data_IF_669976763013
#
_entry.id   IF_669976763013
#
_cell.length_a   1.000
_cell.length_b   1.000
_cell.length_c   1.000
_cell.angle_alpha   90.00
_cell.angle_beta   90.00
_cell.angle_gamma   90.00
#
_symmetry.space_group_name_H-M   'P 1'
#
loop_
_entity.id
_entity.type
_entity.pdbx_description
1 polymer ?
#
# COMPACT_ATOMS: atom_id res chain seq x y z
N UNK A 1 50.80 -29.31 -3.22
CA UNK A 1 50.00 -30.53 -2.37
C UNK A 1 48.45 -29.57 -2.10
N UNK A 2 47.81 -30.08 -2.60
CA UNK A 2 46.05 -29.79 -2.73
C UNK A 2 45.78 -29.55 -1.35
N UNK A 3 45.29 -28.65 -0.77
CA UNK A 3 44.78 -28.18 0.22
C UNK A 3 42.75 -28.03 -0.21
N UNK A 4 42.73 -29.39 0.37
CA UNK A 4 41.39 -29.73 0.07
C UNK A 4 40.61 -28.48 0.80
N UNK A 5 40.13 -27.29 0.20
CA UNK A 5 39.26 -26.82 0.73
C UNK A 5 37.96 -27.22 1.01
N UNK A 6 38.37 -28.03 2.73
CA UNK A 6 36.63 -28.05 3.34
C UNK A 6 35.85 -27.47 2.71
N UNK A 7 34.58 -28.17 2.32
CA UNK A 7 33.09 -27.45 2.02
C UNK A 7 33.16 -26.89 3.62
N UNK A 8 32.24 -25.41 3.49
CA UNK A 8 31.73 -24.58 4.28
C UNK A 8 31.07 -25.69 4.87
N UNK A 9 31.25 -25.91 5.79
CA UNK A 9 30.29 -27.37 6.38
C UNK A 9 29.02 -26.97 6.30
N UNK A 10 28.27 -26.66 5.48
CA UNK A 10 27.20 -26.60 5.55
C UNK A 10 25.96 -27.27 6.70
N UNK A 11 26.35 -27.79 7.16
CA UNK A 11 26.36 -28.53 8.74
C UNK A 11 26.43 -28.11 9.75
N UNK A 12 27.87 -27.16 9.90
CA UNK A 12 28.21 -26.40 10.61
C UNK A 12 27.43 -24.91 11.02
N UNK A 13 27.36 -24.22 9.43
CA UNK A 13 26.36 -22.99 9.27
C UNK A 13 24.81 -23.72 9.83
N UNK A 14 24.18 -24.88 9.11
CA UNK A 14 22.87 -25.12 9.71
C UNK A 14 22.96 -25.56 11.29
N UNK A 15 23.82 -25.87 11.86
CA UNK A 15 24.01 -26.12 13.20
C UNK A 15 24.23 -24.60 14.14
N UNK A 16 24.47 -23.69 13.94
CA UNK A 16 24.98 -22.49 14.53
C UNK A 16 23.59 -21.68 14.20
N UNK A 17 23.07 -21.84 12.61
CA UNK A 17 21.60 -21.43 12.38
C UNK A 17 20.52 -22.11 13.86
N UNK A 18 20.41 -23.21 13.69
CA UNK A 18 19.45 -24.23 14.87
C UNK A 18 20.13 -23.63 16.17
N UNK A 19 21.44 -23.64 16.12
CA UNK A 19 22.13 -23.02 17.79
C UNK A 19 21.46 -21.31 18.16
N UNK A 20 21.75 -20.46 16.87
CA UNK A 20 20.57 -19.09 17.39
C UNK A 20 19.01 -19.29 17.49
N UNK A 21 18.80 -20.27 16.32
CA UNK A 21 17.52 -20.36 16.62
C UNK A 21 16.65 -21.06 18.59
N UNK A 22 17.61 -21.94 18.44
CA UNK A 22 17.44 -22.58 20.04
C UNK A 22 18.40 -21.50 21.26
N UNK A 23 18.62 -20.85 21.27
CA UNK A 23 18.86 -19.99 22.08
C UNK A 23 18.40 -18.47 22.20
N UNK A 24 17.53 -18.27 21.21
CA UNK A 24 16.73 -17.46 20.83
C UNK A 24 15.09 -17.89 21.45
N UNK A 25 15.01 -19.22 21.72
CA UNK A 25 13.53 -19.73 21.70
C UNK A 25 14.30 -20.22 23.37
N UNK A 26 13.82 -19.71 24.26
CA UNK A 26 13.96 -20.67 25.40
C UNK A 26 12.09 -21.05 25.96
N UNK A 27 11.97 -21.97 24.85
CA UNK A 27 11.02 -23.00 25.18
C UNK A 27 9.65 -23.08 24.20
N UNK A 28 9.50 -23.44 22.68
CA UNK A 28 8.35 -22.57 21.92
C UNK A 28 8.57 -23.96 21.07
N UNK A 29 9.11 -24.77 21.25
CA UNK A 29 8.35 -26.29 20.23
C UNK A 29 7.59 -26.93 20.96
N UNK A 30 7.43 -26.88 21.58
CA UNK A 30 6.36 -27.50 22.51
C UNK A 30 5.17 -26.77 23.26
N UNK A 31 4.40 -26.38 21.97
CA UNK A 31 3.25 -25.84 22.92
C UNK A 31 2.72 -24.38 21.94
N UNK A 32 3.35 -23.92 20.91
CA UNK A 32 2.78 -22.72 20.12
C UNK A 32 1.66 -23.07 18.84
N UNK A 33 0.53 -22.61 19.31
CA UNK A 33 -0.49 -22.63 18.56
C UNK A 33 -0.77 -21.73 17.40
N UNK A 34 0.54 -20.70 17.21
CA UNK A 34 0.67 -19.65 15.88
C UNK A 34 1.25 -20.24 15.01
N UNK A 35 1.28 -20.04 13.70
CA UNK A 35 2.32 -20.56 12.58
C UNK A 35 4.02 -19.83 13.06
N UNK A 36 4.56 -20.58 11.83
CA UNK A 36 6.21 -19.87 11.92
C UNK A 36 6.07 -18.58 11.83
N UNK A 37 5.13 -17.83 10.84
CA UNK A 37 5.02 -16.66 10.30
C UNK A 37 4.82 -15.44 11.68
N UNK A 38 4.16 -16.06 12.31
CA UNK A 38 4.01 -14.80 13.88
C UNK A 38 5.09 -14.65 14.53
N UNK A 39 5.69 -15.86 14.13
CA UNK A 39 7.18 -15.26 15.14
C UNK A 39 8.12 -14.51 14.43
N UNK A 40 8.32 -14.89 13.09
CA UNK A 40 8.83 -13.99 12.20
C UNK A 40 8.91 -12.81 12.35
N UNK A 41 7.48 -12.12 12.07
CA UNK A 41 6.83 -11.02 12.29
C UNK A 41 7.50 -10.48 13.66
N UNK A 42 7.40 -11.50 14.24
CA UNK A 42 8.00 -10.72 15.78
C UNK A 42 9.48 -10.33 15.91
N UNK A 43 10.38 -10.65 15.02
CA UNK A 43 11.58 -10.78 15.59
C UNK A 43 12.47 -10.78 14.13
N UNK A 44 12.10 -10.10 13.24
CA UNK A 44 12.38 -9.80 11.59
C UNK A 44 13.71 -8.64 11.73
N UNK A 45 13.56 -7.68 12.52
CA UNK A 45 14.88 -6.49 13.11
C UNK A 45 15.96 -7.77 13.69
N UNK A 46 15.38 -8.52 14.15
CA UNK A 46 16.85 -9.00 15.01
C UNK A 46 17.03 -10.53 13.86
N UNK A 47 16.32 -10.61 12.88
CA UNK A 47 17.04 -11.76 12.06
C UNK A 47 17.72 -10.72 10.72
N UNK A 48 17.16 -9.63 10.35
CA UNK A 48 17.98 -9.08 9.66
C UNK A 48 19.22 -8.96 10.06
N UNK A 49 19.11 -8.00 11.37
CA UNK A 49 20.83 -7.38 12.27
C UNK A 49 21.65 -8.84 12.31
N UNK A 50 20.81 -9.84 12.23
CA UNK A 50 21.90 -11.34 12.92
C UNK A 50 22.42 -11.81 11.56
N UNK A 51 21.82 -11.80 10.11
CA UNK A 51 21.87 -11.79 9.14
C UNK A 51 22.73 -11.36 8.20
N UNK A 52 23.13 -9.32 8.57
CA UNK A 52 24.02 -8.81 7.83
C UNK A 52 25.44 -8.91 9.16
N UNK A 53 25.28 -9.38 10.43
CA UNK A 53 25.86 -9.62 11.21
C UNK A 53 27.01 -11.14 10.80
N UNK A 54 26.25 -12.16 10.27
CA UNK A 54 27.07 -13.18 9.57
C UNK A 54 27.53 -12.78 8.56
N UNK A 55 26.75 -12.30 7.58
CA UNK A 55 27.37 -11.73 6.26
C UNK A 55 28.71 -11.15 6.32
N UNK A 56 28.92 -10.03 7.05
CA UNK A 56 30.07 -9.90 7.27
C UNK A 56 30.99 -9.95 8.15
N UNK A 57 30.76 -11.71 8.86
CA UNK A 57 31.74 -12.41 9.15
C UNK A 57 32.61 -13.44 8.33
N UNK A 58 31.84 -14.01 6.99
CA UNK A 58 31.70 -14.37 6.04
C UNK A 58 32.79 -13.77 4.97
N UNK A 59 32.20 -12.25 4.89
CA UNK A 59 33.05 -12.02 4.16
C UNK A 59 34.24 -11.95 4.68
N UNK A 60 34.44 -10.91 5.81
CA UNK A 60 36.02 -10.73 6.44
C UNK A 60 36.97 -12.20 6.19
N UNK A 61 36.05 -13.38 6.61
CA UNK A 61 36.56 -14.65 6.60
C UNK A 61 37.31 -15.41 4.62
N UNK A 62 36.40 -14.57 3.91
CA UNK A 62 36.63 -14.70 2.19
C UNK A 62 37.82 -14.00 1.94
N UNK A 63 38.04 -12.65 2.30
CA UNK A 63 39.04 -11.90 1.94
C UNK A 63 40.57 -12.06 3.12
N UNK A 64 40.18 -12.82 4.03
CA UNK A 64 41.54 -13.54 4.73
C UNK A 64 41.79 -14.74 3.81
N UNK A 65 40.91 -15.53 3.41
CA UNK A 65 40.95 -17.02 2.65
C UNK A 65 41.77 -16.93 1.22
N UNK A 66 41.19 -15.86 0.79
CA UNK A 66 41.88 -15.13 -0.73
C UNK A 66 42.98 -14.53 -0.98
N UNK A 67 43.56 -14.09 0.12
CA UNK A 67 44.99 -13.73 0.44
C UNK A 67 45.69 -14.63 0.08
N UNK A 68 45.13 -15.79 0.45
CA UNK A 68 46.53 -16.75 0.94
C UNK A 68 46.38 -18.13 -0.84
N UNK A 69 44.95 -17.19 -1.31
CA UNK A 69 44.79 -18.17 -2.80
C UNK A 69 45.33 -17.46 -4.01
N UNK A 70 45.54 -17.56 -5.21
CA UNK A 70 45.85 -17.45 -6.63
C UNK A 70 45.13 -18.00 -7.18
N UNK A 71 44.79 -16.93 -8.31
CA UNK A 71 44.16 -17.24 -10.02
C UNK A 71 42.71 -18.09 -9.83
N UNK A 72 42.43 -18.72 -10.19
CA UNK A 72 40.96 -19.45 -10.52
C UNK A 72 40.37 -19.82 -9.22
N UNK A 73 41.00 -20.33 -8.12
CA UNK A 73 40.69 -20.73 -7.19
C UNK A 73 40.21 -19.63 -5.82
N UNK A 74 40.90 -18.28 -6.56
CA UNK A 74 40.73 -16.77 -5.31
C UNK A 74 39.25 -16.72 -6.15
N UNK A 75 39.38 -16.82 -7.72
CA UNK A 75 37.92 -16.06 -8.15
C UNK A 75 36.56 -16.91 -7.93
N UNK A 76 36.97 -18.09 -8.05
CA UNK A 76 36.04 -19.16 -7.27
C UNK A 76 35.38 -19.10 -6.23
N UNK A 77 36.20 -18.03 -4.94
CA UNK A 77 35.82 -17.79 -3.89
C UNK A 77 35.02 -16.92 -3.86
N UNK A 78 35.19 -15.64 -4.13
CA UNK A 78 34.78 -14.80 -4.45
C UNK A 78 33.76 -14.79 -4.96
N UNK A 79 33.17 -15.42 -6.55
CA UNK A 79 32.24 -15.72 -6.91
C UNK A 79 31.44 -16.40 -6.39
N UNK A 80 31.51 -17.27 -5.34
CA UNK A 80 30.74 -18.08 -4.41
C UNK A 80 30.00 -17.06 -3.07
N UNK A 81 30.95 -16.24 -3.00
CA UNK A 81 30.79 -15.15 -1.72
C UNK A 81 29.31 -14.25 -2.47
N UNK A 82 30.01 -13.70 -3.27
CA UNK A 82 28.67 -13.01 -4.48
C UNK A 82 27.44 -13.81 -4.73
N UNK A 83 27.22 -14.93 -4.99
CA UNK A 83 26.19 -15.53 -5.09
C UNK A 83 25.34 -15.78 -4.02
N UNK A 84 26.54 -16.28 -2.96
CA UNK A 84 25.85 -15.93 -1.67
C UNK A 84 25.28 -14.80 -1.29
N UNK A 85 25.80 -13.85 -1.15
CA UNK A 85 25.25 -12.39 -0.86
C UNK A 85 24.00 -12.25 -2.08
N UNK A 86 23.79 -12.52 -2.89
CA UNK A 86 22.65 -12.10 -3.89
C UNK A 86 21.73 -13.61 -3.43
N UNK A 87 21.92 -14.34 -2.99
CA UNK A 87 20.65 -15.52 -2.26
C UNK A 87 20.16 -15.09 -1.28
N UNK A 88 21.03 -14.48 -0.38
CA UNK A 88 20.75 -13.71 0.95
C UNK A 88 20.27 -12.46 1.18
N UNK A 89 20.42 -11.68 0.19
CA UNK A 89 19.66 -9.88 0.03
C UNK A 89 17.86 -10.52 -0.50
N UNK A 90 18.01 -11.85 -1.02
CA UNK A 90 16.80 -12.21 -1.91
C UNK A 90 15.80 -12.98 -0.83
N UNK A 91 16.62 -13.74 0.37
CA UNK A 91 15.99 -14.11 1.35
C UNK A 91 15.33 -12.84 2.65
N UNK A 92 16.37 -11.46 2.70
CA UNK A 92 15.95 -10.54 3.11
C UNK A 92 14.71 -9.58 2.74
N UNK A 93 14.86 -9.68 1.53
CA UNK A 93 13.96 -8.58 0.75
C UNK A 93 12.79 -8.89 0.57
N UNK A 94 13.20 -10.12 -0.46
CA UNK A 94 11.76 -11.07 -0.82
C UNK A 94 11.00 -12.12 0.25
N UNK A 95 11.54 -12.45 1.47
CA UNK A 95 11.79 -13.47 2.20
C UNK A 95 10.94 -13.07 3.61
N UNK A 96 11.52 -12.25 4.09
CA UNK A 96 11.36 -11.11 5.53
C UNK A 96 10.70 -10.02 5.54
N UNK A 97 10.96 -9.36 4.52
CA UNK A 97 9.91 -7.88 3.98
C UNK A 97 8.98 -7.82 3.45
N UNK A 98 8.41 -9.06 2.74
CA UNK A 98 6.76 -9.74 2.37
C UNK A 98 6.07 -10.77 3.13
N UNK A 99 6.48 -9.90 4.41
CA UNK A 99 5.80 -10.98 5.54
C UNK A 99 4.56 -10.02 5.91
N UNK A 100 3.15 -10.32 5.79
CA UNK A 100 1.89 -9.61 6.93
C UNK A 100 2.82 -9.58 8.18
N UNK A 101 2.60 -7.95 8.50
CA UNK A 101 2.78 -7.47 9.85
C UNK A 101 1.43 -7.16 10.69
N UNK A 102 1.27 -7.46 12.02
CA UNK A 102 0.49 -6.58 12.88
C UNK A 102 1.48 -5.53 13.85
N UNK A 103 0.91 -4.69 13.71
CA UNK A 103 1.66 -2.84 14.07
C UNK A 103 0.12 -2.34 15.03
N UNK A 104 0.80 -1.89 15.69
CA UNK A 104 0.04 -1.16 17.06
C UNK A 104 0.58 0.59 17.62
N UNK A 105 -0.07 1.60 17.01
CA UNK A 105 0.52 2.83 16.81
C UNK A 105 0.55 3.41 18.50
N UNK A 106 -0.78 2.78 19.11
CA UNK A 106 -0.91 3.47 20.58
C UNK A 106 -2.05 4.87 20.86
N UNK A 107 -1.21 5.33 21.30
CA UNK A 107 -1.76 6.58 21.83
C UNK A 107 -1.74 8.30 21.30
N UNK A 108 -0.57 8.33 21.03
CA UNK A 108 0.34 9.23 20.32
C UNK A 108 0.30 9.38 18.95
N UNK A 109 1.11 10.75 18.41
CA UNK A 109 0.90 10.60 17.16
C UNK A 109 2.46 10.07 16.20
N UNK A 110 1.86 8.60 15.25
CA UNK A 110 2.77 7.79 14.87
C UNK A 110 3.04 7.94 13.51
N UNK A 111 4.33 7.41 12.93
CA UNK A 111 4.35 7.44 11.60
C UNK A 111 5.23 5.77 11.54
N UNK A 112 4.20 5.23 10.81
CA UNK A 112 4.55 3.91 10.77
C UNK A 112 4.50 3.42 8.83
N UNK A 113 5.28 2.85 8.40
CA UNK A 113 5.39 1.76 7.36
C UNK A 113 5.40 0.69 7.66
N UNK A 114 4.32 -0.05 6.77
CA UNK A 114 4.28 -1.70 6.76
C UNK A 114 4.97 -2.32 5.85
N UNK A 115 5.07 -1.90 4.74
CA UNK A 115 6.34 -2.93 3.98
C UNK A 115 5.28 -3.67 2.95
N UNK A 116 6.21 -4.44 2.47
CA UNK A 116 5.75 -5.46 1.44
C UNK A 116 5.00 -6.37 2.30
N UNK A 117 3.60 -7.32 1.95
CA UNK A 117 2.78 -8.52 2.81
C UNK A 117 1.54 -8.02 2.81
N UNK A 118 0.40 -8.55 3.68
CA UNK A 118 -0.90 -8.23 3.54
C UNK A 118 -1.03 -7.84 5.05
N UNK A 119 -0.66 -6.57 5.26
CA UNK A 119 -0.57 -6.17 6.81
C UNK A 119 -2.18 -5.81 7.68
N UNK A 120 -1.71 -6.13 8.67
CA UNK A 120 -2.97 -5.00 9.96
C UNK A 120 -2.65 -4.05 10.45
N UNK A 121 -2.62 -2.70 10.19
CA UNK A 121 -2.02 -1.94 10.58
C UNK A 121 -3.24 -0.95 11.52
N UNK A 122 -2.92 -0.43 13.11
CA UNK A 122 -3.65 0.10 13.95
C UNK A 122 -3.05 1.23 14.76
N UNK A 123 -3.69 2.48 13.83
CA UNK A 123 -2.78 3.54 14.19
C UNK A 123 -2.57 4.05 16.09
N UNK A 124 -4.35 4.04 16.41
CA UNK A 124 -4.62 3.78 17.42
C UNK A 124 -5.40 4.99 17.71
N UNK A 125 -5.04 6.20 18.49
CA UNK A 125 -5.30 7.87 19.24
C UNK A 125 -3.62 8.31 18.51
N UNK A 126 -4.20 9.82 18.21
CA UNK A 126 -3.11 10.52 17.26
C UNK A 126 -3.34 10.86 15.97
N UNK A 127 -2.65 12.02 15.64
CA UNK A 127 -2.60 12.74 14.61
C UNK A 127 -1.53 11.64 13.53
N UNK A 128 -1.30 10.32 12.93
CA UNK A 128 -1.08 9.55 12.33
C UNK A 128 -0.50 9.46 11.04
N UNK A 129 0.34 8.92 10.77
CA UNK A 129 0.97 8.96 9.17
C UNK A 129 1.02 7.35 9.08
N UNK A 130 0.47 6.95 7.80
CA UNK A 130 0.76 5.52 7.91
C UNK A 130 0.54 5.31 6.19
N UNK A 131 1.72 4.08 6.00
CA UNK A 131 1.43 3.71 4.65
C UNK A 131 1.20 2.27 4.87
N UNK A 132 0.58 1.40 4.06
CA UNK A 132 0.29 0.29 3.87
C UNK A 132 1.59 -0.92 3.41
N UNK A 133 1.65 -0.47 1.85
CA UNK A 133 2.93 -0.48 1.22
C UNK A 133 2.36 -1.27 -0.11
N UNK A 134 2.98 -2.80 -0.25
CA UNK A 134 2.96 -4.18 -1.57
C UNK A 134 2.09 -4.47 -0.94
N UNK A 135 0.84 -5.05 -0.86
CA UNK A 135 -0.55 -6.04 -0.84
C UNK A 135 -1.41 -5.97 -0.42
N UNK A 136 -2.83 -7.04 0.16
CA UNK A 136 -3.42 -6.31 0.29
C UNK A 136 -4.05 -5.83 2.25
N UNK A 137 -3.67 -5.14 2.67
CA UNK A 137 -3.48 -3.80 3.85
C UNK A 137 -5.08 -3.67 4.01
N UNK A 138 -5.20 -4.00 5.87
CA UNK A 138 -6.09 -3.48 6.58
C UNK A 138 -5.38 -2.10 7.44
N UNK A 139 -6.10 -0.78 6.99
CA UNK A 139 -5.40 0.12 7.63
C UNK A 139 -6.36 1.11 8.92
N UNK A 140 -6.10 1.04 9.87
CA UNK A 140 -7.23 1.66 11.07
C UNK A 140 -6.44 2.79 11.85
N UNK A 141 -6.73 3.79 11.46
CA UNK A 141 -6.27 5.16 12.34
C UNK A 141 -7.37 5.72 13.53
N UNK A 142 -8.34 5.16 13.58
CA UNK A 142 -9.25 4.72 15.10
C UNK A 142 -9.16 6.56 15.80
N UNK A 143 -8.09 7.20 16.17
CA UNK A 143 -8.92 8.53 16.58
C UNK A 143 -7.78 9.77 16.41
N UNK A 144 -8.27 10.62 15.64
CA UNK A 144 -7.52 12.11 15.44
C UNK A 144 -7.49 12.40 14.26
N UNK A 145 -6.46 12.97 13.04
CA UNK A 145 -6.21 13.52 12.08
C UNK A 145 -5.29 12.84 11.09
N UNK A 146 -5.97 11.49 10.42
CA UNK A 146 -5.12 10.77 10.00
C UNK A 146 -4.72 11.02 8.81
N UNK A 147 -3.41 10.39 8.11
CA UNK A 147 -2.87 10.01 6.84
C UNK A 147 -2.92 8.83 6.25
N UNK A 148 -3.55 7.92 5.93
CA UNK A 148 -3.63 6.38 5.25
C UNK A 148 -3.56 6.98 3.98
N UNK A 149 -2.50 5.41 3.46
CA UNK A 149 -2.51 5.66 2.36
C UNK A 149 -2.00 3.70 2.18
N UNK A 150 -3.33 2.85 1.48
CA UNK A 150 -3.19 1.67 1.59
C UNK A 150 -1.56 0.99 0.56
N UNK A 151 -1.76 1.50 -0.73
CA UNK A 151 -0.53 1.14 -1.27
C UNK A 151 -0.75 0.57 -3.39
N UNK A 152 -0.09 -0.73 -2.74
CA UNK A 152 -0.48 -1.32 -3.98
C UNK A 152 -1.11 -2.52 -3.70
N UNK A 153 -2.41 -3.06 -3.75
CA UNK A 153 -3.06 -4.43 -2.97
C UNK A 153 -4.68 -3.52 -3.41
N UNK A 154 -5.80 -4.60 -3.31
CA UNK A 154 -6.98 -4.38 -2.87
C UNK A 154 -7.00 -4.07 -1.74
N UNK A 155 -7.13 -2.92 -0.51
CA UNK A 155 -6.53 -2.49 0.68
C UNK A 155 -7.92 -2.06 1.12
N UNK A 156 -7.50 -2.37 2.18
CA UNK A 156 -9.11 -1.83 3.13
C UNK A 156 -8.31 -0.88 4.54
N UNK A 157 -9.37 0.53 3.82
CA UNK A 157 -8.57 1.73 4.75
C UNK A 157 -9.79 2.55 5.37
N UNK A 158 -9.73 2.34 6.99
CA UNK A 158 -10.11 2.93 8.08
C UNK A 158 -10.20 4.33 8.52
N UNK A 159 -10.42 5.52 8.33
CA UNK A 159 -10.09 6.83 8.90
C UNK A 159 -10.33 6.92 10.68
N UNK A 160 -12.00 6.81 11.03
CA UNK A 160 -12.33 6.50 12.09
C UNK A 160 -12.97 7.89 12.70
N UNK A 161 -12.16 8.59 13.71
CA UNK A 161 -12.56 9.94 14.39
C UNK A 161 -11.83 10.83 13.99
N UNK A 162 -12.27 11.88 13.35
CA UNK A 162 -11.67 13.22 13.41
C UNK A 162 -11.54 13.63 11.43
N UNK A 163 -10.56 14.06 11.41
CA UNK A 163 -10.72 14.71 9.80
C UNK A 163 -9.68 14.13 8.73
N UNK A 164 -9.46 13.21 8.45
CA UNK A 164 -8.83 11.99 8.06
C UNK A 164 -8.85 12.21 5.82
N UNK A 165 -7.52 11.76 6.01
CA UNK A 165 -7.21 11.67 4.32
C UNK A 165 -6.86 10.14 4.30
N UNK A 166 -7.67 9.74 3.74
CA UNK A 166 -7.93 8.11 3.04
C UNK A 166 -7.30 7.93 1.51
N UNK A 167 -6.31 7.23 1.20
CA UNK A 167 -5.56 6.87 0.01
C UNK A 167 -5.61 5.78 -0.30
N UNK A 168 -6.59 4.59 -0.96
CA UNK A 168 -6.35 3.28 -1.91
C UNK A 168 -5.34 3.24 -2.72
N UNK A 169 -4.86 4.10 -3.47
CA UNK A 169 -3.90 4.40 -4.46
C UNK A 169 -4.13 2.81 -5.70
N UNK A 170 -2.92 2.19 -5.52
CA UNK A 170 -3.15 0.90 -6.79
C UNK A 170 -4.15 -0.27 -6.38
N UNK A 171 -5.35 -0.38 -6.85
CA UNK A 171 -6.02 -1.95 -6.07
C UNK A 171 -7.55 -1.80 -6.44
N UNK A 172 -8.17 -2.30 -6.16
CA UNK A 172 -9.95 -2.58 -5.77
C UNK A 172 -10.24 -2.08 -4.47
N UNK A 173 -9.91 -0.60 -3.75
CA UNK A 173 -10.01 -0.51 -2.47
C UNK A 173 -11.04 -0.03 -1.85
N UNK A 174 -11.23 -0.18 -0.46
CA UNK A 174 -12.71 -0.16 0.21
C UNK A 174 -11.84 1.27 1.41
N UNK A 175 -12.11 2.23 0.85
CA UNK A 175 -12.00 3.50 2.07
C UNK A 175 -13.33 3.47 2.90
N UNK A 176 -12.94 4.28 4.10
CA UNK A 176 -14.42 4.21 5.66
C UNK A 176 -14.00 5.55 5.87
N UNK A 177 -14.06 6.78 5.31
CA UNK A 177 -14.07 8.25 6.46
C UNK A 177 -14.31 7.84 8.09
N UNK A 178 -15.38 7.70 8.20
CA UNK A 178 -16.27 7.38 9.79
C UNK A 178 -16.94 8.72 10.23
N UNK A 179 -16.26 9.71 11.00
CA UNK A 179 -16.77 10.32 11.61
C UNK A 179 -15.82 11.99 11.75
N UNK A 180 -16.18 12.94 11.01
CA UNK A 180 -15.57 13.88 10.90
C UNK A 180 -15.51 14.55 8.94
N UNK A 181 -14.91 15.15 8.93
CA UNK A 181 -14.83 15.77 7.84
C UNK A 181 -13.24 15.27 6.85
N UNK A 182 -14.20 14.33 5.85
CA UNK A 182 -12.78 13.38 5.60
C UNK A 182 -12.44 13.77 4.07
N UNK A 183 -11.35 13.40 3.65
CA UNK A 183 -10.77 13.12 2.02
C UNK A 183 -10.63 11.95 1.78
N UNK A 184 -11.62 11.59 0.45
CA UNK A 184 -11.26 9.85 0.22
C UNK A 184 -10.66 9.86 -1.30
N UNK A 185 -9.12 9.35 -1.11
CA UNK A 185 -8.98 9.31 -2.88
C UNK A 185 -9.36 7.85 -3.43
N UNK A 186 -9.77 7.20 -4.12
CA UNK A 186 -9.51 6.06 -4.69
C UNK A 186 -8.26 5.21 -5.12
N UNK A 187 -8.39 5.81 -6.18
CA UNK A 187 -7.20 5.72 -6.87
C UNK A 187 -7.21 4.71 -8.39
N UNK A 188 -6.09 4.04 -8.29
CA UNK A 188 -6.13 3.16 -9.89
C UNK A 188 -7.28 2.07 -9.19
N UNK A 189 -8.70 1.54 -10.03
CA UNK A 189 -8.54 0.46 -10.15
C UNK A 189 -10.56 0.19 -9.62
N UNK A 190 -10.96 -0.63 -9.08
CA UNK A 190 -12.63 -0.43 -8.84
C UNK A 190 -12.63 -0.31 -7.03
N UNK A 191 -12.72 1.09 -7.08
CA UNK A 191 -13.03 1.76 -5.46
C UNK A 191 -14.29 1.89 -5.37
N UNK A 192 -14.46 1.68 -3.28
CA UNK A 192 -15.53 1.21 -2.44
C UNK A 192 -15.23 2.59 -1.61
N UNK A 193 -16.19 3.82 -1.86
CA UNK A 193 -15.20 5.11 -0.79
C UNK A 193 -16.75 5.14 0.07
N UNK A 194 -16.69 5.46 1.58
CA UNK A 194 -17.27 5.67 2.13
C UNK A 194 -17.47 7.09 3.07
N UNK A 195 -17.79 7.98 2.72
CA UNK A 195 -17.36 8.93 4.06
C UNK A 195 -17.87 8.85 5.46
N UNK A 196 -19.09 8.89 6.08
CA UNK A 196 -19.72 8.94 6.76
C UNK A 196 -20.50 9.99 7.65
N UNK A 197 -20.28 9.89 9.02
CA UNK A 197 -21.04 10.99 9.67
C UNK A 197 -19.96 12.66 9.30
N UNK A 198 -20.06 13.69 8.39
CA UNK A 198 -19.46 14.81 8.42
C UNK A 198 -19.83 15.31 6.97
N UNK A 199 -18.56 16.45 6.79
CA UNK A 199 -18.69 16.72 5.53
C UNK A 199 -17.81 16.78 4.58
N UNK A 200 -17.71 15.08 3.61
CA UNK A 200 -16.86 14.30 3.27
C UNK A 200 -16.53 14.80 1.83
N UNK A 201 -15.34 15.16 1.57
CA UNK A 201 -14.54 15.37 0.21
C UNK A 201 -14.28 13.86 -0.66
N UNK A 202 -14.73 12.85 -2.25
CA UNK A 202 -14.14 12.18 -3.11
C UNK A 202 -13.48 12.90 -3.81
N UNK A 203 -12.44 12.69 -4.10
CA UNK A 203 -11.42 13.49 -5.00
C UNK A 203 -10.86 12.53 -5.85
N UNK A 204 -11.27 12.99 -7.41
CA UNK A 204 -11.15 11.85 -8.50
C UNK A 204 -9.46 13.25 -9.25
N UNK A 205 -8.46 11.98 -9.39
CA UNK A 205 -7.51 12.49 -10.16
C UNK A 205 -7.27 12.44 -11.59
N UNK A 206 -7.50 11.52 -12.01
CA UNK A 206 -7.86 11.10 -13.58
C UNK A 206 -8.74 10.45 -14.18
N UNK A 207 -9.16 10.79 -15.41
CA UNK A 207 -9.89 9.66 -16.17
C UNK A 207 -9.35 8.38 -16.26
N UNK A 208 -8.41 8.12 -16.24
CA UNK A 208 -8.22 6.72 -16.25
C UNK A 208 -8.86 5.69 -14.85
N UNK A 209 -9.15 6.50 -14.15
CA UNK A 209 -10.06 6.12 -12.74
C UNK A 209 -11.42 5.95 -12.95
N UNK A 210 -11.94 6.84 -13.59
CA UNK A 210 -13.72 6.60 -13.99
C UNK A 210 -13.68 6.15 -15.56
N UNK A 211 -12.87 5.86 -16.46
CA UNK A 211 -12.84 5.43 -17.69
C UNK A 211 -14.08 4.95 -18.47
N UNK A 212 -15.08 5.20 -18.94
CA UNK A 212 -16.06 4.02 -19.37
C UNK A 212 -16.04 2.48 -19.88
N UNK A 213 -16.03 1.99 -19.39
CA UNK A 213 -15.51 0.11 -19.87
C UNK A 213 -14.74 0.05 -19.02
N UNK A 214 -14.03 0.85 -17.80
CA UNK A 214 -13.17 0.11 -16.44
C UNK A 214 -14.07 -0.63 -15.68
N UNK A 215 -13.33 -0.99 -14.70
CA UNK A 215 -14.10 -0.99 -13.41
C UNK A 215 -14.52 0.63 -12.50
N UNK A 216 -15.74 0.33 -11.91
CA UNK A 216 -16.25 1.66 -11.79
C UNK A 216 -16.62 1.92 -10.77
N UNK A 217 -15.69 3.03 -10.08
CA UNK A 217 -15.68 3.45 -8.60
C UNK A 217 -17.42 3.35 -7.81
N UNK A 218 -17.62 3.18 -6.77
CA UNK A 218 -18.43 3.50 -6.10
C UNK A 218 -18.90 4.06 -4.92
N UNK A 219 -19.13 5.40 -5.01
CA UNK A 219 -19.36 6.37 -4.21
C UNK A 219 -20.78 6.74 -2.95
N UNK A 220 -20.65 6.31 -2.36
CA UNK A 220 -21.64 6.24 -0.93
C UNK A 220 -21.77 7.79 -0.46
N UNK A 221 -23.06 7.75 -1.30
CA UNK A 221 -23.60 9.25 -0.62
C UNK A 221 -24.64 9.24 0.95
N UNK A 222 -23.86 9.62 2.19
CA UNK A 222 -25.29 9.36 3.42
C UNK A 222 -25.99 10.77 2.96
N UNK A 223 -26.96 10.33 3.74
CA UNK A 223 -27.92 11.07 3.51
C UNK A 223 -27.80 12.36 4.66
N UNK A 224 -28.37 13.63 3.89
CA UNK A 224 -28.27 15.17 5.31
C UNK A 224 -26.72 15.21 4.94
N UNK A 225 -25.98 14.52 4.60
CA UNK A 225 -24.43 15.24 5.22
C UNK A 225 -24.15 15.66 3.56
N UNK A 226 -23.03 16.86 3.96
CA UNK A 226 -23.04 17.86 3.00
C UNK A 226 -21.77 17.66 2.20
N UNK A 227 -21.66 16.77 1.50
CA UNK A 227 -20.66 15.61 0.95
C UNK A 227 -20.68 16.28 -0.63
N UNK A 228 -19.45 16.39 -0.89
CA UNK A 228 -18.50 16.85 -2.18
C UNK A 228 -18.22 15.88 -3.29
N UNK A 229 -18.10 15.90 -4.55
CA UNK A 229 -17.26 15.35 -5.90
C UNK A 229 -16.31 16.29 -6.25
N UNK A 230 -15.28 16.07 -5.66
CA UNK A 230 -13.79 16.94 -5.96
C UNK A 230 -13.69 16.21 -7.45
N UNK A 231 -14.19 17.11 -8.77
CA UNK A 231 -13.22 16.69 -10.38
C UNK A 231 -12.33 17.75 -10.44
N UNK A 232 -11.81 18.89 -9.46
CA UNK A 232 -10.72 19.55 -9.85
C UNK A 232 -9.54 19.65 -10.26
N UNK A 233 -9.06 18.14 -10.17
CA UNK A 233 -7.96 17.66 -10.31
C UNK A 233 -7.91 17.19 -12.14
N UNK A 234 -8.91 16.82 -12.61
CA UNK A 234 -9.31 16.00 -13.81
C UNK A 234 -9.32 17.55 -14.79
N UNK A 235 -8.42 17.42 -15.50
CA UNK A 235 -9.37 18.41 -16.86
C UNK A 235 -10.30 18.22 -17.60
N UNK A 236 -11.13 18.77 -17.45
CA UNK A 236 -12.82 18.68 -18.47
C UNK A 236 -12.74 18.87 -19.74
N UNK A 237 -11.28 19.36 -20.25
CA UNK A 237 -11.30 19.02 -22.25
C UNK A 237 -10.29 18.70 -22.12
N UNK A 238 -9.95 17.31 -22.72
CA UNK A 238 -8.79 16.78 -23.49
C UNK A 238 -7.92 18.35 -24.55
N UNK A 239 -8.33 18.77 -24.59
CA UNK A 239 -7.97 19.80 -25.83
C UNK A 239 -6.81 21.18 -25.32
N UNK A 240 -7.11 21.16 -23.82
CA UNK A 240 -6.41 22.07 -22.93
C UNK A 240 -5.97 21.89 -21.61
N UNK A 241 -5.03 21.68 -21.11
CA UNK A 241 -4.61 21.41 -19.58
C UNK A 241 -5.27 22.31 -18.57
N UNK A 242 -5.03 22.47 -17.75
CA UNK A 242 -5.30 23.01 -16.23
C UNK A 242 -6.11 24.25 -16.42
N UNK A 243 -7.18 24.24 -15.59
CA UNK A 243 -8.47 24.72 -15.08
C UNK A 243 -9.52 24.71 -16.29
N UNK A 244 -10.27 23.71 -16.87
CA UNK A 244 -11.42 24.13 -17.45
C UNK A 244 -12.53 23.03 -16.03
N UNK A 245 -13.66 23.90 -15.52
CA UNK A 245 -14.42 23.41 -15.11
C UNK A 245 -15.50 22.66 -15.69
N UNK A 246 -16.06 21.77 -14.99
CA UNK A 246 -17.32 20.55 -15.81
C UNK A 246 -17.83 21.44 -15.81
N UNK A 247 -19.15 21.64 -16.66
CA UNK A 247 -20.82 22.12 -16.78
C UNK A 247 -21.85 21.20 -16.36
N UNK A 248 -22.10 21.34 -15.02
CA UNK A 248 -23.47 19.91 -14.97
C UNK A 248 -24.76 20.60 -15.57
N UNK A 249 -25.27 19.93 -16.25
CA UNK A 249 -26.24 19.88 -17.10
C UNK A 249 -27.37 19.07 -16.82
N UNK A 250 -27.57 18.49 -15.15
CA UNK A 250 -28.49 17.47 -14.65
C UNK A 250 -28.48 16.08 -15.33
N UNK A 251 -29.62 16.01 -16.03
CA UNK A 251 -30.18 14.70 -17.13
C UNK A 251 -30.08 14.98 -18.03
N UNK A 252 -29.95 16.36 -18.52
CA UNK A 252 -29.97 16.52 -20.00
C UNK A 252 -29.24 15.51 -20.79
N UNK A 253 -29.42 15.43 -21.91
CA UNK A 253 -28.45 14.72 -22.95
C UNK A 253 -27.46 16.02 -23.37
N UNK A 254 -25.74 15.13 -23.95
CA UNK A 254 -24.93 15.81 -23.98
C UNK A 254 -25.20 16.72 -25.26
N UNK A 255 -24.64 17.68 -25.39
CA UNK A 255 -24.85 18.99 -26.45
C UNK A 255 -23.92 18.56 -27.42
N UNK A 256 -23.06 17.65 -27.42
CA UNK A 256 -21.42 17.49 -27.70
C UNK A 256 -20.69 19.02 -27.72
N UNK A 257 -20.47 19.13 -26.17
CA UNK A 257 -19.92 20.57 -25.78
C UNK A 257 -18.55 19.70 -24.78
N UNK A 258 -17.45 20.20 -25.53
CA UNK A 258 -16.54 19.23 -23.83
C UNK A 258 -16.68 20.03 -22.59
N UNK A 259 -16.50 18.89 -21.99
CA UNK A 259 -16.66 18.82 -20.34
C UNK A 259 -18.21 19.44 -19.61
N UNK A 260 -18.60 18.68 -20.22
CA UNK A 260 -20.22 18.46 -19.97
C UNK A 260 -20.50 17.24 -18.80
N UNK A 261 -21.31 17.48 -17.72
CA UNK A 261 -21.40 16.57 -16.91
C UNK A 261 -22.64 15.98 -16.49
N UNK A 262 -23.67 14.56 -16.49
CA UNK A 262 -24.66 14.53 -15.98
C UNK A 262 -24.51 13.43 -15.47
N UNK A 263 -25.85 13.37 -14.94
CA UNK A 263 -26.32 12.12 -14.25
C UNK A 263 -27.47 11.27 -14.48
N UNK A 264 -27.49 9.83 -14.84
CA UNK A 264 -28.41 8.70 -14.79
C UNK A 264 -28.27 7.70 -14.26
N UNK A 265 -29.89 7.39 -13.44
CA UNK A 265 -29.68 6.30 -12.88
C UNK A 265 -28.50 5.70 -11.88
N UNK A 266 -28.51 6.73 -11.02
CA UNK A 266 -27.26 6.60 -9.70
C UNK A 266 -25.63 6.55 -10.69
N UNK A 267 -25.66 6.98 -11.41
CA UNK A 267 -24.25 6.92 -11.96
C UNK A 267 -24.16 8.56 -12.44
N UNK A 268 -23.00 9.49 -12.54
CA UNK A 268 -22.59 10.28 -13.06
C UNK A 268 -21.85 10.37 -14.19
N UNK A 269 -21.98 10.64 -15.98
CA UNK A 269 -21.40 10.79 -16.75
C UNK A 269 -20.96 11.79 -17.34
N UNK A 270 -19.81 11.83 -17.34
CA UNK A 270 -18.78 13.13 -18.11
C UNK A 270 -18.28 12.98 -19.68
N UNK A 271 -18.49 14.31 -20.74
CA UNK A 271 -17.97 14.14 -21.66
C UNK A 271 -16.49 15.39 -22.08
N UNK A 272 -15.67 14.84 -21.93
CA UNK A 272 -14.48 15.76 -21.71
C UNK A 272 -13.80 16.20 -23.26
N UNK A 273 -14.26 15.01 -24.24
CA UNK A 273 -13.62 15.36 -25.77
C UNK A 273 -14.85 16.01 -26.36
N UNK A 274 -15.61 16.63 -26.24
CA UNK A 274 -16.90 16.72 -26.88
C UNK A 274 -17.41 16.17 -27.95
N UNK A 275 -17.47 15.08 -28.19
CA UNK A 275 -18.04 13.99 -28.70
C UNK A 275 -19.11 13.86 -28.86
N UNK A 276 -20.31 14.60 -27.31
CA UNK A 276 -21.46 13.98 -27.35
C UNK A 276 -21.59 12.85 -26.49
N UNK A 277 -20.65 11.90 -26.34
CA UNK A 277 -20.65 10.50 -25.98
C UNK A 277 -20.23 10.88 -24.09
N UNK A 278 -19.90 9.59 -23.63
CA UNK A 278 -19.44 9.68 -22.14
C UNK A 278 -18.06 9.58 -22.40
N UNK A 279 -17.09 9.95 -21.54
CA UNK A 279 -15.48 9.47 -21.42
C UNK A 279 -15.50 8.77 -20.23
N UNK A 280 -15.95 8.89 -18.69
CA UNK A 280 -16.16 8.35 -17.82
C UNK A 280 -17.27 8.02 -16.86
N UNK A 281 -17.01 7.48 -15.93
CA UNK A 281 -18.60 7.41 -15.61
C UNK A 281 -18.11 6.90 -13.63
N UNK A 282 -19.05 8.09 -12.74
CA UNK A 282 -18.85 7.28 -11.41
C UNK A 282 -19.97 6.80 -10.68
N UNK A 283 -20.12 5.65 -10.13
CA UNK A 283 -21.44 5.03 -9.57
C UNK A 283 -21.73 6.02 -8.04
N UNK A 284 -23.15 6.31 -8.06
CA UNK A 284 -23.16 6.64 -6.37
C UNK A 284 -24.47 6.39 -6.09
N UNK A 285 -24.79 6.13 -4.34
CA UNK A 285 -25.75 5.83 -3.67
C UNK A 285 -25.89 6.56 -3.39
N UNK A 286 -26.93 7.50 -3.68
CA UNK A 286 -27.76 8.81 -2.37
C UNK A 286 -27.78 9.32 -3.73
N UNK A 287 -28.24 10.79 -2.73
CA UNK A 287 -29.04 11.93 -3.50
C UNK A 287 -28.09 13.13 -3.57
N UNK A 288 -27.47 12.64 -5.16
CA UNK A 288 -26.94 13.86 -5.65
C UNK A 288 -27.53 14.89 -6.33
N UNK A 289 -26.59 16.27 -6.10
CA UNK A 289 -26.91 17.35 -6.91
C UNK A 289 -26.03 18.30 -7.85
N UNK A 290 -26.26 19.56 -8.30
CA UNK A 290 -24.92 20.11 -8.70
C UNK A 290 -24.22 20.78 -7.45
N UNK A 291 -24.67 21.43 -6.66
CA UNK A 291 -23.92 21.86 -5.44
C UNK A 291 -23.56 20.81 -4.39
N UNK A 292 -23.24 19.33 -5.12
CA UNK A 292 -22.47 18.45 -4.54
C UNK A 292 -21.19 17.98 -5.47
N UNK A 293 -20.72 18.86 -6.16
CA UNK A 293 -19.54 19.11 -6.79
C UNK A 293 -18.64 20.49 -6.74
N UNK A 294 -17.38 20.54 -6.69
CA UNK A 294 -16.48 21.07 -6.46
C UNK A 294 -15.79 21.03 -8.45
N UNK A 295 -16.16 21.85 -8.89
CA UNK A 295 -15.89 21.87 -10.75
C UNK A 295 -14.95 22.95 -11.05
#
# INVERSE_FOLDING_TARGET
MALIIGDVDTDALAAELKAFLAESMPGTLDGVTGDLDDWIDANQEQLKDWLDTLMDQIGDWVDQVSESLSGQEADALEAWYDALEDELEDFVENGIEALDDLLDGSEDDDDIEAGDGDDDVYAGKGDDDVQGGDGDDLLCGDGGKDRLNGGVGDDVVKGGSGDDVLKGADGSDRLKGGTGDDTLIGGKGKDVMRGGDGADTFVFTSLNQAKLGGKLDIVYFEKDDDDRIDLSGIDAKESRAGDQAFSWIGRDDFSGKEGELRKDAGVIYGDVDGDGEADFAIAFDGDLNGSCFDL
#
